data_IF_203154629036
#
_entry.id   IF_203154629036
#
_cell.length_a   1.000
_cell.length_b   1.000
_cell.length_c   1.000
_cell.angle_alpha   90.00
_cell.angle_beta   90.00
_cell.angle_gamma   90.00
#
_symmetry.space_group_name_H-M   'P 1'
#
loop_
_entity.id
_entity.type
_entity.pdbx_description
1 polymer ?
#
# COMPACT_ATOMS: atom_id res chain seq x y z
N UNK A 1 17.66 -2.65 26.06
CA UNK A 1 17.13 -4.37 26.56
C UNK A 1 16.79 -3.95 25.04
N UNK A 2 16.83 -5.37 24.20
CA UNK A 2 16.29 -5.54 22.69
C UNK A 2 14.89 -5.63 22.94
N UNK A 3 14.19 -5.57 21.90
CA UNK A 3 12.76 -5.99 22.09
C UNK A 3 12.32 -6.84 21.67
N UNK A 4 11.59 -8.10 22.17
CA UNK A 4 11.42 -9.01 21.10
C UNK A 4 10.36 -8.35 19.71
N UNK A 5 11.06 -9.79 19.05
CA UNK A 5 10.37 -10.00 17.67
C UNK A 5 9.18 -8.96 17.26
N UNK A 6 9.62 -7.91 16.37
CA UNK A 6 8.11 -6.84 15.91
C UNK A 6 7.61 -7.67 14.90
N UNK A 7 8.20 -8.15 14.13
CA UNK A 7 7.23 -9.35 12.99
C UNK A 7 8.16 -10.74 13.37
N UNK A 8 6.84 -11.55 13.11
CA UNK A 8 6.72 -12.47 13.59
C UNK A 8 6.78 -13.74 12.81
N UNK A 9 5.71 -13.58 11.36
CA UNK A 9 5.13 -13.95 9.95
C UNK A 9 5.67 -13.09 8.76
N UNK A 10 6.24 -13.88 7.93
CA UNK A 10 6.13 -13.52 6.58
C UNK A 10 4.84 -12.97 5.93
N UNK A 11 3.33 -13.95 6.61
CA UNK A 11 2.41 -13.12 6.17
C UNK A 11 1.87 -12.08 6.84
N UNK A 12 2.81 -10.66 7.60
CA UNK A 12 2.82 -9.29 8.32
C UNK A 12 2.98 -8.97 7.29
N UNK A 13 2.08 -8.24 5.92
CA UNK A 13 2.14 -7.67 4.74
C UNK A 13 1.29 -7.42 4.51
N UNK A 14 1.11 -6.41 3.59
CA UNK A 14 -0.16 -6.35 3.19
C UNK A 14 -0.38 -7.33 1.46
N UNK A 15 -1.60 -7.42 1.09
CA UNK A 15 -2.04 -8.15 0.11
C UNK A 15 -1.51 -7.86 -1.18
N UNK A 16 -1.46 -6.91 -1.56
CA UNK A 16 -1.05 -6.22 -2.36
C UNK A 16 0.22 -6.65 -3.09
N UNK A 17 1.60 -7.03 -1.60
CA UNK A 17 2.59 -7.62 -2.06
C UNK A 17 2.82 -8.94 -2.59
N UNK A 18 1.99 -9.77 -2.10
CA UNK A 18 1.57 -11.12 -2.86
C UNK A 18 1.07 -11.03 -3.98
N UNK A 19 -0.28 -10.12 -4.62
CA UNK A 19 -0.46 -10.05 -6.13
C UNK A 19 0.28 -9.39 -7.21
N UNK A 20 1.43 -8.66 -6.32
CA UNK A 20 2.70 -7.80 -7.51
C UNK A 20 3.40 -9.18 -7.55
N UNK A 21 3.75 -9.53 -6.42
CA UNK A 21 4.51 -10.98 -6.12
C UNK A 21 4.79 -12.26 -6.88
N UNK A 22 3.60 -12.32 -7.11
CA UNK A 22 3.09 -13.42 -8.27
C UNK A 22 3.19 -12.81 -10.08
N UNK A 23 2.70 -11.77 -9.93
CA UNK A 23 3.05 -11.42 -11.42
C UNK A 23 4.55 -10.50 -11.69
N UNK A 24 5.43 -10.27 -10.74
CA UNK A 24 6.37 -9.92 -11.11
C UNK A 24 7.64 -11.54 -11.08
N UNK A 25 7.09 -12.57 -10.38
CA UNK A 25 7.63 -13.90 -10.32
C UNK A 25 7.25 -14.36 -11.96
N UNK A 26 6.71 -14.47 -12.42
CA UNK A 26 5.84 -14.95 -13.87
C UNK A 26 6.61 -14.36 -14.86
N UNK A 27 6.86 -13.34 -14.57
CA UNK A 27 6.65 -12.23 -15.93
C UNK A 27 8.24 -11.03 -15.70
N UNK A 28 9.10 -10.76 -14.63
CA UNK A 28 9.77 -10.01 -14.40
C UNK A 28 10.86 -10.41 -13.52
N UNK A 29 11.33 -11.75 -13.14
CA UNK A 29 12.04 -12.25 -12.19
C UNK A 29 13.26 -11.96 -11.83
N UNK A 30 13.63 -11.37 -13.56
CA UNK A 30 15.34 -10.89 -13.41
C UNK A 30 15.39 -9.64 -13.04
N UNK A 31 14.33 -8.52 -13.22
CA UNK A 31 13.95 -7.23 -12.74
C UNK A 31 14.94 -6.83 -11.35
N UNK A 32 15.72 -6.40 -11.39
CA UNK A 32 16.57 -5.36 -10.15
C UNK A 32 15.92 -3.90 -9.60
N UNK A 33 16.15 -4.00 -8.63
CA UNK A 33 15.68 -2.96 -7.95
C UNK A 33 16.29 -2.40 -6.40
N UNK A 34 16.42 -1.18 -6.40
CA UNK A 34 16.70 -0.12 -5.48
C UNK A 34 15.58 0.47 -4.82
N UNK A 35 15.74 0.58 -3.78
CA UNK A 35 14.47 1.01 -2.68
C UNK A 35 15.55 1.81 -1.26
N UNK A 36 14.72 3.50 -1.44
CA UNK A 36 15.26 3.95 -0.35
C UNK A 36 14.02 4.55 1.01
N UNK A 37 14.10 4.16 2.39
CA UNK A 37 13.47 4.87 3.02
C UNK A 37 13.43 6.26 2.94
N UNK A 38 12.44 7.03 3.78
CA UNK A 38 12.10 8.33 3.84
C UNK A 38 11.40 8.80 5.14
N UNK A 39 12.03 9.34 6.06
CA UNK A 39 11.17 9.80 6.93
C UNK A 39 11.13 11.35 6.62
N UNK A 40 9.43 12.14 6.36
CA UNK A 40 8.94 13.13 6.26
C UNK A 40 8.68 14.31 7.22
N UNK A 41 8.90 13.24 8.44
CA UNK A 41 8.81 14.19 9.76
C UNK A 41 10.19 15.19 9.66
N UNK A 42 10.40 16.70 9.72
CA UNK A 42 10.94 17.34 10.64
C UNK A 42 11.88 17.33 11.99
N UNK A 43 10.67 17.04 12.62
CA UNK A 43 10.74 17.14 14.48
C UNK A 43 11.17 15.82 14.51
N UNK A 44 11.26 14.74 13.91
CA UNK A 44 11.91 13.19 14.20
C UNK A 44 13.01 13.03 13.69
N UNK A 45 13.89 12.44 15.03
CA UNK A 45 15.19 11.92 15.01
C UNK A 45 15.61 10.73 15.22
N UNK A 46 15.92 9.62 14.91
CA UNK A 46 16.27 8.32 15.11
C UNK A 46 17.73 8.46 15.94
N UNK A 47 17.36 7.91 17.52
CA UNK A 47 18.84 7.69 17.93
C UNK A 47 19.78 6.82 17.72
N UNK A 48 20.64 6.70 18.20
CA UNK A 48 21.85 5.38 17.72
C UNK A 48 21.26 3.87 17.79
N UNK A 49 20.87 4.04 19.48
CA UNK A 49 19.77 3.00 20.20
C UNK A 49 19.01 2.18 19.80
N UNK A 50 18.08 3.45 18.82
CA UNK A 50 16.43 2.77 17.77
C UNK A 50 17.47 1.92 16.17
N UNK A 51 18.38 2.83 15.76
CA UNK A 51 19.48 2.06 14.55
C UNK A 51 19.66 0.88 14.39
N UNK A 52 19.94 0.80 15.75
CA UNK A 52 20.76 -0.80 16.08
C UNK A 52 19.69 -1.78 16.58
N UNK A 53 18.43 -1.02 17.52
CA UNK A 53 17.40 -1.85 17.28
C UNK A 53 16.56 -2.53 16.34
N UNK A 54 16.57 -1.19 15.15
CA UNK A 54 16.13 -1.60 13.92
C UNK A 54 17.04 -2.79 13.25
N UNK A 55 18.19 -2.18 13.14
CA UNK A 55 19.09 -3.40 12.38
C UNK A 55 19.06 -4.95 13.03
N UNK A 56 18.56 -5.04 14.14
CA UNK A 56 18.12 -6.15 15.29
C UNK A 56 17.23 -7.27 14.59
N UNK A 57 16.01 -5.95 14.63
CA UNK A 57 14.86 -6.63 13.93
C UNK A 57 14.15 -7.01 13.03
N UNK A 58 15.29 -6.00 11.81
CA UNK A 58 15.45 -6.69 10.48
C UNK A 58 16.46 -7.91 10.45
N UNK A 59 17.23 -8.29 10.93
CA UNK A 59 18.18 -9.78 11.11
C UNK A 59 17.13 -10.88 11.38
N UNK A 60 16.07 -10.45 12.90
CA UNK A 60 15.14 -11.00 12.98
C UNK A 60 14.07 -11.96 12.16
N UNK A 61 13.55 -10.29 11.52
CA UNK A 61 12.66 -10.49 9.98
C UNK A 61 13.64 -11.48 9.29
N UNK A 62 14.59 -11.42 8.71
CA UNK A 62 15.72 -11.83 7.96
C UNK A 62 15.33 -13.54 8.01
N UNK A 63 15.18 -13.94 9.42
CA UNK A 63 15.24 -15.24 9.72
C UNK A 63 14.51 -16.18 9.51
N UNK A 64 13.18 -15.64 9.01
CA UNK A 64 12.04 -16.08 9.22
C UNK A 64 11.36 -16.91 7.98
N UNK A 65 10.40 -17.67 8.06
CA UNK A 65 10.33 -18.43 6.91
C UNK A 65 9.07 -18.68 7.04
N UNK A 66 8.18 -18.86 5.51
CA UNK A 66 7.11 -19.47 5.48
C UNK A 66 6.61 -20.69 5.75
N UNK A 67 5.53 -20.48 6.75
CA UNK A 67 5.06 -22.25 7.47
C UNK A 67 3.91 -22.63 6.36
N UNK A 68 3.94 -24.22 6.80
CA UNK A 68 3.01 -25.02 5.34
C UNK A 68 2.06 -23.96 5.44
N UNK A 69 1.30 -23.83 7.04
CA UNK A 69 -0.03 -23.68 7.18
C UNK A 69 -0.18 -22.25 6.72
N UNK A 70 0.86 -21.22 6.64
CA UNK A 70 0.65 -19.93 5.99
C UNK A 70 0.59 -20.25 4.06
N UNK A 71 1.54 -21.04 3.91
CA UNK A 71 1.48 -21.22 2.63
C UNK A 71 -0.12 -22.01 1.91
N UNK A 72 -0.53 -23.08 2.66
CA UNK A 72 -1.74 -23.37 2.53
C UNK A 72 -2.75 -22.58 2.80
N UNK A 73 -2.70 -21.13 3.32
CA UNK A 73 -3.79 -20.06 3.27
C UNK A 73 -3.50 -19.52 2.32
N UNK A 74 -2.31 -18.85 1.52
CA UNK A 74 -2.11 -18.07 0.13
C UNK A 74 -2.86 -19.47 -0.69
N UNK A 75 -2.72 -20.60 -0.79
CA UNK A 75 -3.08 -21.41 -1.91
C UNK A 75 -4.55 -21.26 -1.64
N UNK A 76 -5.13 -20.80 -0.76
CA UNK A 76 -6.41 -21.25 -0.89
C UNK A 76 -7.28 -19.62 -1.42
N UNK A 77 -6.63 -18.67 -1.69
CA UNK A 77 -6.98 -17.52 -2.50
C UNK A 77 -6.64 -17.72 -3.73
N UNK A 78 -8.07 -17.64 -4.43
CA UNK A 78 -8.81 -17.97 -5.81
C UNK A 78 -7.95 -17.76 -6.88
N UNK A 79 -6.98 -16.50 -6.32
CA UNK A 79 -6.08 -15.59 -7.84
C UNK A 79 -4.97 -16.24 -7.76
N UNK A 80 -4.32 -17.13 -6.48
CA UNK A 80 -3.00 -17.01 -6.04
C UNK A 80 -2.33 -18.62 -6.96
N UNK A 81 -1.58 -18.48 -7.73
CA UNK A 81 -1.24 -19.37 -8.70
C UNK A 81 -0.36 -20.36 -7.51
N UNK A 82 -0.04 -21.66 -7.66
CA UNK A 82 0.77 -23.05 -7.00
C UNK A 82 1.96 -22.33 -7.18
N UNK A 83 2.55 -22.39 -8.58
CA UNK A 83 3.82 -22.22 -8.77
C UNK A 83 4.09 -20.88 -8.16
N UNK A 84 4.08 -19.80 -7.69
CA UNK A 84 4.41 -18.64 -6.45
C UNK A 84 4.28 -19.26 -5.39
N UNK A 85 3.20 -19.98 -5.01
CA UNK A 85 3.13 -20.31 -3.47
C UNK A 85 4.25 -21.38 -3.38
N UNK A 86 4.85 -22.27 -4.47
CA UNK A 86 6.05 -22.64 -3.72
C UNK A 86 7.50 -22.10 -4.14
N UNK A 87 7.32 -20.99 -4.75
CA UNK A 87 8.57 -20.57 -5.13
C UNK A 87 8.60 -19.89 -3.47
N UNK A 88 7.65 -19.34 -2.80
CA UNK A 88 7.62 -18.43 -1.43
C UNK A 88 7.82 -19.74 -0.71
N UNK A 89 7.70 -20.60 -0.77
CA UNK A 89 8.24 -22.06 0.35
C UNK A 89 9.68 -21.82 0.33
N UNK A 90 10.71 -21.57 -0.79
CA UNK A 90 11.91 -21.67 -0.60
C UNK A 90 12.23 -20.39 -0.28
N UNK A 91 11.17 -18.82 -0.43
CA UNK A 91 12.02 -17.93 -0.76
C UNK A 91 12.28 -17.54 1.06
N UNK A 92 13.21 -16.73 1.11
CA UNK A 92 13.75 -15.72 2.22
C UNK A 92 14.00 -14.47 2.47
N UNK A 93 13.55 -14.00 3.27
CA UNK A 93 14.37 -12.51 3.15
C UNK A 93 15.94 -12.28 3.78
N UNK A 94 16.35 -11.29 3.16
CA UNK A 94 18.14 -11.68 3.02
C UNK A 94 18.56 -9.99 3.77
N UNK A 95 19.48 -10.95 4.64
CA UNK A 95 20.17 -9.18 5.78
C UNK A 95 21.26 -8.36 4.48
N UNK A 96 21.59 -9.49 4.02
CA UNK A 96 22.65 -8.62 3.08
C UNK A 96 21.98 -7.84 1.62
N UNK A 97 20.64 -8.13 1.70
CA UNK A 97 19.81 -7.03 0.66
C UNK A 97 20.18 -5.37 1.47
N UNK A 98 20.22 -5.36 2.64
CA UNK A 98 20.00 -3.85 3.41
C UNK A 98 21.16 -3.31 3.50
N UNK A 99 21.09 -1.86 3.13
CA UNK A 99 21.94 -1.22 3.99
C UNK A 99 21.45 -0.23 4.96
N UNK A 100 22.01 -0.29 6.00
CA UNK A 100 21.55 0.68 7.02
C UNK A 100 22.44 1.52 7.72
N UNK A 101 21.76 2.78 7.94
CA UNK A 101 23.39 3.47 8.33
C UNK A 101 22.48 4.92 8.70
N UNK A 102 23.59 5.42 10.05
CA UNK A 102 22.48 6.97 10.33
C UNK A 102 23.37 8.20 9.32
N UNK A 103 22.49 8.71 9.46
CA UNK A 103 22.49 10.28 8.68
C UNK A 103 22.24 11.39 9.70
N UNK A 104 22.55 12.71 9.30
CA UNK A 104 22.20 14.01 9.69
C UNK A 104 21.17 14.35 9.39
N UNK A 105 20.18 13.84 8.66
CA UNK A 105 18.95 14.67 8.65
C UNK A 105 18.14 14.06 9.75
N UNK A 106 17.86 13.04 9.72
CA UNK A 106 16.51 12.19 10.59
C UNK A 106 17.41 11.13 11.36
N UNK A 107 18.96 10.75 11.51
CA UNK A 107 19.22 9.70 12.05
C UNK A 107 19.18 8.32 11.31
N UNK A 108 18.37 8.37 10.39
CA UNK A 108 18.40 6.72 9.67
C UNK A 108 18.39 6.92 8.25
N UNK A 109 19.07 6.31 7.77
CA UNK A 109 18.81 5.51 6.24
C UNK A 109 18.76 4.13 6.04
N UNK A 110 17.80 3.70 5.39
CA UNK A 110 17.78 2.40 4.90
C UNK A 110 17.73 2.27 3.06
N UNK A 111 18.37 1.74 2.56
CA UNK A 111 18.45 1.20 1.10
C UNK A 111 18.25 0.09 1.03
N UNK A 112 17.40 -1.04 -0.11
CA UNK A 112 17.57 -2.50 -0.43
C UNK A 112 18.22 -2.79 -1.74
N UNK A 113 18.71 -3.26 -2.12
CA UNK A 113 19.01 -3.36 -3.45
C UNK A 113 18.75 -5.31 -3.54
N UNK A 114 18.24 -5.55 -4.75
CA UNK A 114 18.47 -7.21 -5.27
C UNK A 114 17.61 -7.41 -6.52
N UNK A 115 16.76 -8.67 -6.75
CA UNK A 115 15.66 -8.41 -7.46
C UNK A 115 14.23 -7.94 -7.31
N UNK A 116 13.80 -7.57 -8.26
CA UNK A 116 12.25 -6.68 -7.80
C UNK A 116 11.87 -7.55 -7.02
N UNK A 117 11.74 -9.12 -6.81
CA UNK A 117 10.72 -10.37 -6.37
C UNK A 117 11.22 -10.16 -4.63
N UNK A 118 12.31 -9.94 -4.57
CA UNK A 118 13.02 -10.29 -3.19
C UNK A 118 12.67 -8.57 -2.34
N UNK A 119 13.02 -7.80 -2.90
CA UNK A 119 12.83 -6.52 -2.29
C UNK A 119 11.44 -5.74 -2.39
N UNK A 120 10.43 -5.83 -3.16
CA UNK A 120 9.12 -5.72 -3.27
C UNK A 120 8.47 -6.02 -1.70
N UNK A 121 9.20 -7.69 -1.12
CA UNK A 121 8.07 -7.44 0.11
C UNK A 121 9.30 -7.42 1.26
N UNK A 122 9.99 -6.28 1.59
CA UNK A 122 10.87 -5.87 2.23
C UNK A 122 10.39 -4.36 2.78
N UNK A 123 9.56 -3.59 2.03
CA UNK A 123 9.28 -2.27 2.36
C UNK A 123 7.64 -2.15 3.44
N UNK A 124 7.33 -3.05 3.59
CA UNK A 124 5.93 -3.70 4.84
C UNK A 124 6.66 -3.84 5.72
N UNK A 125 7.56 -4.80 5.99
CA UNK A 125 7.48 -5.03 7.34
C UNK A 125 8.89 -4.53 7.95
N UNK A 126 9.76 -3.40 6.67
CA UNK A 126 10.87 -2.63 7.45
C UNK A 126 9.76 -1.72 7.88
N UNK A 127 9.12 -0.65 7.45
CA UNK A 127 8.76 0.40 7.71
C UNK A 127 7.65 0.15 9.29
N UNK A 128 6.94 -1.00 9.47
CA UNK A 128 6.32 -1.74 10.52
C UNK A 128 7.26 -1.50 11.39
N UNK A 129 8.58 -2.17 11.38
CA UNK A 129 9.73 -1.82 12.55
C UNK A 129 10.31 -0.79 12.50
N UNK A 130 10.33 -0.15 12.19
CA UNK A 130 10.94 1.58 12.22
C UNK A 130 10.11 2.11 12.53
N UNK A 131 8.74 2.19 12.29
CA UNK A 131 7.54 2.83 13.00
C UNK A 131 7.64 2.63 14.70
N UNK A 132 7.30 1.33 14.77
CA UNK A 132 7.00 0.67 16.24
C UNK A 132 8.53 0.54 17.06
N UNK A 133 9.99 0.42 16.79
CA UNK A 133 10.85 0.81 17.37
C UNK A 133 10.95 2.22 18.07
N UNK A 134 10.22 3.30 16.87
CA UNK A 134 10.33 4.24 17.13
C UNK A 134 9.55 4.89 18.47
N UNK A 135 8.06 4.36 18.52
CA UNK A 135 7.17 4.97 19.37
C UNK A 135 7.44 4.26 20.41
N UNK A 136 8.33 2.74 20.47
CA UNK A 136 8.78 2.30 21.72
C UNK A 136 9.74 2.70 22.57
N UNK A 137 10.90 3.45 21.79
CA UNK A 137 11.65 4.19 22.31
C UNK A 137 11.73 5.51 22.39
N UNK A 138 10.99 5.99 22.09
CA UNK A 138 10.69 7.71 21.87
C UNK A 138 9.90 7.83 23.22
N UNK A 139 8.81 7.43 23.56
CA UNK A 139 7.65 7.38 24.59
C UNK A 139 7.71 6.48 25.22
N UNK A 140 6.52 7.05 26.72
CA UNK A 140 6.21 5.95 27.49
C UNK A 140 4.91 5.32 26.43
N UNK A 141 5.71 3.75 26.25
CA UNK A 141 4.64 3.06 24.97
C UNK A 141 3.36 2.62 25.99
N UNK A 142 3.27 2.39 27.11
CA UNK A 142 1.69 1.88 27.79
C UNK A 142 0.87 3.16 27.86
N UNK A 143 1.10 4.43 28.25
CA UNK A 143 0.52 5.73 28.00
C UNK A 143 0.07 5.73 26.26
N UNK A 144 0.61 5.60 25.49
CA UNK A 144 0.33 5.17 24.19
C UNK A 144 -0.77 4.10 23.55
N UNK A 145 -0.42 3.54 24.21
CA UNK A 145 -1.39 2.11 24.17
C UNK A 145 -2.59 2.68 24.91
N UNK A 146 -2.92 3.33 25.61
CA UNK A 146 -4.08 3.73 26.51
C UNK A 146 -4.66 4.61 25.77
N UNK A 147 -4.14 5.59 25.48
CA UNK A 147 -4.50 6.72 24.47
C UNK A 147 -4.93 5.96 23.36
N UNK A 148 -4.47 4.91 22.46
CA UNK A 148 -4.53 4.64 21.40
C UNK A 148 -6.23 3.67 21.88
N UNK A 149 -6.45 2.64 22.71
CA UNK A 149 -7.27 1.96 23.53
C UNK A 149 -8.70 3.17 23.06
N UNK A 150 -8.32 4.25 23.71
CA UNK A 150 -9.64 4.77 24.50
C UNK A 150 -10.08 5.37 23.03
N UNK A 151 -9.39 5.99 22.05
CA UNK A 151 -9.70 6.42 21.03
C UNK A 151 -10.29 5.10 19.72
N UNK A 152 -9.87 4.57 19.87
CA UNK A 152 -10.68 3.04 19.33
C UNK A 152 -11.61 2.96 19.96
N UNK A 153 -12.19 2.80 21.17
CA UNK A 153 -13.27 2.23 21.48
C UNK A 153 -14.01 3.58 21.46
N UNK A 154 -13.61 5.16 21.43
CA UNK A 154 -14.61 6.40 20.76
C UNK A 154 -15.42 5.83 19.61
N UNK A 155 -14.17 5.93 18.52
CA UNK A 155 -14.80 5.57 17.09
C UNK A 155 -15.30 4.19 16.69
N UNK A 156 -15.28 2.98 17.31
CA UNK A 156 -16.37 1.89 17.85
C UNK A 156 -17.90 2.67 18.05
N UNK A 157 -17.66 2.96 19.23
CA UNK A 157 -18.79 3.48 19.79
C UNK A 157 -19.48 4.77 18.30
N UNK A 158 -19.02 5.44 17.76
CA UNK A 158 -19.87 6.52 16.43
C UNK A 158 -20.34 5.84 15.69
N UNK A 159 -19.65 4.58 15.21
CA UNK A 159 -20.21 3.32 14.12
C UNK A 159 -21.25 2.69 14.74
N UNK A 160 -21.26 2.20 16.37
CA UNK A 160 -22.81 1.51 16.03
C UNK A 160 -23.73 1.99 16.58
N UNK A 161 -23.32 3.81 17.17
CA UNK A 161 -24.63 4.80 17.11
C UNK A 161 -24.74 5.58 15.68
N UNK A 162 -24.12 4.79 14.54
CA UNK A 162 -24.94 5.02 12.98
C UNK A 162 -24.27 6.78 12.73
N UNK A 163 -23.35 7.18 14.13
CA UNK A 163 -22.63 8.53 13.84
C UNK A 163 -22.14 8.91 12.02
N UNK A 164 -21.53 7.49 11.61
CA UNK A 164 -20.99 7.83 10.37
C UNK A 164 -21.70 6.58 9.57
N UNK A 165 -21.81 6.93 8.10
CA UNK A 165 -21.89 5.03 7.67
C UNK A 165 -21.19 5.30 6.27
N UNK A 166 -19.91 4.53 6.58
CA UNK A 166 -19.27 4.18 5.76
C UNK A 166 -19.37 3.32 4.85
N UNK A 167 -20.50 2.80 4.34
CA UNK A 167 -20.53 1.25 3.68
C UNK A 167 -19.37 0.55 3.95
N UNK A 168 -18.87 -0.08 2.90
CA UNK A 168 -18.00 -0.61 2.95
C UNK A 168 -16.35 -0.09 3.31
N UNK A 169 -15.64 -0.60 3.82
CA UNK A 169 -14.32 -0.32 5.06
C UNK A 169 -13.59 -1.33 4.99
N UNK A 170 -12.43 -0.95 4.86
CA UNK A 170 -11.00 -1.77 5.19
C UNK A 170 -9.83 -1.41 6.20
N UNK A 171 -9.17 -2.14 7.07
CA UNK A 171 -7.86 -1.64 7.88
C UNK A 171 -6.86 -1.78 6.90
N UNK A 172 -6.10 -0.55 6.34
CA UNK A 172 -4.95 -0.32 5.75
C UNK A 172 -3.58 0.41 6.43
N UNK A 173 -3.38 -0.03 7.82
CA UNK A 173 -2.53 0.83 8.54
C UNK A 173 -1.56 0.11 9.02
N UNK A 174 -1.00 -0.87 8.44
CA UNK A 174 0.06 -2.11 8.63
C UNK A 174 1.26 -1.22 8.70
N UNK A 175 1.75 -0.38 7.45
CA UNK A 175 3.57 -0.07 7.43
C UNK A 175 3.60 1.37 8.59
N UNK A 176 2.54 1.59 9.04
CA UNK A 176 2.72 2.87 10.25
C UNK A 176 1.99 2.62 11.12
N UNK A 177 1.48 1.38 11.36
CA UNK A 177 0.64 0.49 13.14
C UNK A 177 1.48 1.22 14.17
N UNK A 178 0.83 1.31 15.55
CA UNK A 178 1.83 1.93 16.46
C UNK A 178 2.79 0.71 16.78
N UNK A 179 1.80 -0.47 16.69
CA UNK A 179 2.61 -2.15 17.08
C UNK A 179 1.77 -3.17 16.74
N UNK A 180 2.28 -4.23 16.33
CA UNK A 180 1.53 -5.68 16.28
C UNK A 180 0.32 -5.86 16.67
N UNK A 181 0.91 -5.99 18.48
CA UNK A 181 -0.43 -5.56 19.38
C UNK A 181 -1.49 -4.51 18.87
N UNK A 182 -1.29 -3.40 19.21
CA UNK A 182 -2.54 -2.26 18.59
C UNK A 182 -3.55 -2.50 17.57
N UNK A 183 -2.72 -2.73 16.01
CA UNK A 183 -3.29 -3.03 15.07
C UNK A 183 -4.45 -4.47 15.08
N UNK A 184 -3.69 -5.11 15.76
CA UNK A 184 -4.17 -6.87 16.07
C UNK A 184 -5.53 -6.47 16.68
N UNK A 185 -5.70 -5.08 18.01
CA UNK A 185 -6.80 -5.21 18.63
C UNK A 185 -7.37 -4.35 18.11
N UNK A 186 -7.54 -3.57 17.06
CA UNK A 186 -8.25 -2.61 16.36
C UNK A 186 -8.94 -3.58 15.17
N UNK A 187 -8.17 -4.63 14.67
CA UNK A 187 -8.40 -5.67 13.79
C UNK A 187 -9.92 -6.45 14.15
N UNK A 188 -9.06 -7.18 15.53
CA UNK A 188 -10.49 -7.39 16.60
C UNK A 188 -11.98 -7.15 17.26
N UNK A 189 -11.51 -6.03 17.58
CA UNK A 189 -12.87 -5.13 17.88
C UNK A 189 -13.34 -4.87 16.88
N UNK A 190 -12.89 -4.26 15.75
CA UNK A 190 -13.85 -4.34 14.28
C UNK A 190 -14.46 -5.00 13.91
N UNK A 191 -13.93 -6.52 14.01
CA UNK A 191 -14.64 -7.87 13.32
C UNK A 191 -15.84 -7.80 13.90
N UNK A 192 -15.25 -8.14 15.76
CA UNK A 192 -16.40 -8.51 16.25
C UNK A 192 -17.79 -7.66 16.48
N UNK A 193 -17.76 -6.37 15.65
CA UNK A 193 -19.17 -5.45 15.97
C UNK A 193 -19.69 -5.87 14.94
N UNK A 194 -20.81 -5.31 14.57
CA UNK A 194 -21.84 -4.89 13.44
C UNK A 194 -22.11 -3.35 13.91
N UNK A 195 -22.26 -3.11 12.42
CA UNK A 195 -22.00 -1.67 12.48
C UNK A 195 -23.05 -0.91 11.57
N UNK A 196 -24.93 -0.23 12.06
CA UNK A 196 -25.46 -0.17 11.40
C UNK A 196 -24.82 1.07 9.84
N UNK A 197 -25.32 0.93 9.11
CA UNK A 197 -24.86 1.39 8.14
C UNK A 197 -22.94 1.31 7.17
N UNK A 198 -22.34 0.76 8.00
CA UNK A 198 -21.26 0.06 7.65
C UNK A 198 -20.19 -0.98 8.02
N UNK A 199 -19.81 -1.60 7.52
CA UNK A 199 -19.39 -2.99 7.12
C UNK A 199 -17.85 -3.00 6.98
N UNK A 200 -17.62 -3.41 8.21
CA UNK A 200 -15.69 -4.05 8.24
C UNK A 200 -16.07 -5.23 7.25
N UNK A 201 -14.91 -5.31 6.06
CA UNK A 201 -14.55 -5.87 4.82
C UNK A 201 -13.10 -6.34 5.28
N UNK A 202 -12.34 -6.05 6.13
CA UNK A 202 -10.87 -7.01 6.23
C UNK A 202 -9.88 -5.63 6.72
N UNK A 203 -8.47 -6.51 6.65
CA UNK A 203 -7.57 -5.44 6.53
C UNK A 203 -6.32 -6.13 5.33
N UNK A 204 -5.46 -5.03 5.12
CA UNK A 204 -4.31 -5.43 4.17
C UNK A 204 -3.49 -6.48 4.70
N UNK A 205 -2.95 -6.46 5.92
CA UNK A 205 -2.42 -7.35 6.76
C UNK A 205 -3.23 -9.14 6.26
N UNK A 206 -2.08 -9.71 6.31
CA UNK A 206 -2.20 -11.28 5.64
C UNK A 206 -2.22 -11.90 6.86
N UNK A 207 -1.76 -11.52 7.50
CA UNK A 207 -1.69 -12.45 8.86
C UNK A 207 -2.83 -12.47 9.95
N UNK A 208 -3.16 -10.97 9.82
CA UNK A 208 -4.40 -10.59 10.94
C UNK A 208 -5.61 -11.45 9.92
N UNK A 209 -5.53 -10.98 8.51
CA UNK A 209 -6.78 -11.70 7.84
C UNK A 209 -7.09 -13.26 8.16
N UNK A 210 -5.91 -14.10 7.77
CA UNK A 210 -5.63 -15.32 8.18
C UNK A 210 -6.31 -15.84 9.44
N UNK A 211 -5.85 -14.77 10.63
CA UNK A 211 -6.19 -15.05 11.97
C UNK A 211 -7.31 -15.63 12.14
N UNK A 212 -8.17 -13.74 11.68
CA UNK A 212 -9.22 -13.51 12.34
C UNK A 212 -10.56 -13.91 11.04
N UNK A 213 -10.17 -15.06 10.16
CA UNK A 213 -10.87 -15.83 8.92
C UNK A 213 -11.55 -14.49 7.92
N UNK A 214 -11.25 -13.02 7.75
CA UNK A 214 -11.25 -12.43 7.03
C UNK A 214 -10.63 -12.04 5.98
N UNK A 215 -11.15 -11.41 4.80
CA UNK A 215 -10.50 -10.73 3.48
C UNK A 215 -9.56 -10.17 3.67
N UNK A 216 -8.53 -10.64 3.44
CA UNK A 216 -7.62 -9.71 2.55
C UNK A 216 -7.29 -9.07 1.49
N UNK A 217 -6.99 -7.47 1.83
CA UNK A 217 -7.52 -6.69 1.08
C UNK A 217 -6.50 -5.58 0.48
N UNK A 218 -6.22 -6.09 -1.26
CA UNK A 218 -5.34 -5.32 -1.53
C UNK A 218 -4.84 -5.97 -3.28
N UNK A 219 -4.59 -4.81 -4.33
CA UNK A 219 -3.97 -5.24 -5.42
C UNK A 219 -3.26 -4.74 -5.83
N UNK A 220 -2.56 -3.67 -6.28
CA UNK A 220 -1.22 -3.28 -6.95
C UNK A 220 -1.11 -1.92 -5.89
N UNK A 221 0.39 -1.57 -6.09
CA UNK A 221 1.10 -0.65 -5.71
C UNK A 221 1.22 0.45 -6.91
N UNK A 222 2.02 1.47 -6.18
CA UNK A 222 2.77 2.50 -7.31
C UNK A 222 4.01 1.57 -7.98
N UNK A 223 4.72 0.73 -7.09
CA UNK A 223 5.93 0.40 -7.42
C UNK A 223 5.79 -0.49 -8.80
N UNK A 224 4.51 -0.98 -8.73
CA UNK A 224 4.14 -2.23 -9.99
C UNK A 224 4.05 -1.07 -11.18
N UNK A 225 3.18 -0.01 -11.10
CA UNK A 225 3.22 0.62 -12.52
C UNK A 225 4.35 1.46 -12.74
N UNK A 226 5.30 1.63 -11.69
CA UNK A 226 6.51 2.72 -11.92
C UNK A 226 7.59 1.60 -12.79
N UNK A 227 7.50 0.59 -11.86
CA UNK A 227 8.82 -0.92 -12.54
C UNK A 227 8.55 -1.65 -14.04
N UNK A 228 7.30 -1.86 -13.95
CA UNK A 228 6.92 -2.10 -15.22
C UNK A 228 7.05 -1.05 -16.30
N UNK A 229 6.72 0.41 -15.86
CA UNK A 229 6.10 1.28 -17.13
C UNK A 229 7.67 1.60 -17.63
N UNK A 230 8.84 1.93 -16.54
CA UNK A 230 9.89 2.89 -16.94
C UNK A 230 11.14 1.93 -16.55
N UNK A 231 10.53 1.00 -15.65
CA UNK A 231 12.55 -0.17 -15.64
C UNK A 231 12.53 -0.62 -17.12
N UNK A 232 12.19 -0.55 -18.00
CA UNK A 232 12.78 -0.98 -19.58
C UNK A 232 12.88 0.13 -20.81
N UNK A 233 14.21 0.38 -20.91
CA UNK A 233 14.73 1.26 -22.06
C UNK A 233 13.86 1.38 -23.02
N UNK A 234 13.46 -0.22 -23.75
CA UNK A 234 12.28 0.08 -24.96
C UNK A 234 10.74 0.59 -24.50
N UNK A 235 10.40 0.94 -23.06
CA UNK A 235 9.23 1.39 -22.63
C UNK A 235 9.23 3.10 -23.16
N UNK A 236 8.30 3.67 -23.73
CA UNK A 236 7.88 5.33 -23.49
C UNK A 236 6.93 5.01 -21.84
N UNK A 237 7.94 6.07 -21.07
CA UNK A 237 7.76 6.03 -19.74
C UNK A 237 6.38 6.74 -19.57
N UNK A 238 5.86 7.62 -20.34
CA UNK A 238 4.28 8.10 -20.55
C UNK A 238 3.69 7.00 -20.64
N UNK A 239 3.88 6.05 -21.01
CA UNK A 239 2.70 4.69 -21.03
C UNK A 239 2.63 3.85 -19.98
N UNK A 240 2.99 4.10 -18.83
CA UNK A 240 3.71 3.35 -17.66
C UNK A 240 2.21 2.48 -17.42
N UNK A 241 1.16 3.30 -17.40
CA UNK A 241 -0.30 2.80 -16.71
C UNK A 241 -1.06 1.86 -17.83
N UNK A 242 -0.72 1.78 -19.20
CA UNK A 242 -0.77 0.93 -20.28
C UNK A 242 -0.06 -0.59 -20.01
N UNK A 243 1.35 -0.42 -19.75
CA UNK A 243 1.83 -1.47 -19.87
C UNK A 243 1.35 -2.11 -18.57
N UNK A 244 1.43 -1.95 -17.40
CA UNK A 244 1.44 -2.51 -15.94
C UNK A 244 -0.28 -2.49 -16.36
N UNK A 245 -1.25 -2.16 -16.80
CA UNK A 245 -2.20 -3.04 -16.95
C UNK A 245 -2.95 -3.69 -17.50
N UNK A 246 -2.06 -4.02 -18.63
CA UNK A 246 -1.69 -5.27 -19.49
C UNK A 246 -0.82 -6.67 -19.18
N UNK A 247 0.09 -6.03 -18.49
CA UNK A 247 0.29 -7.14 -17.71
C UNK A 247 -0.01 -7.78 -16.47
N UNK A 248 -0.92 -7.11 -16.29
CA UNK A 248 -2.26 -8.00 -15.18
C UNK A 248 -2.92 -8.20 -15.13
N UNK A 249 -3.97 -7.45 -16.30
CA UNK A 249 -4.54 -8.38 -17.09
C UNK A 249 -4.49 -10.10 -17.38
N UNK A 250 -3.06 -9.91 -18.06
CA UNK A 250 -2.12 -11.36 -18.66
C UNK A 250 -2.39 -12.31 -17.91
N UNK A 251 -1.76 -11.92 -16.21
CA UNK A 251 -1.61 -12.55 -14.40
C UNK A 251 -3.01 -13.04 -14.58
N UNK A 252 -3.90 -11.91 -14.48
CA UNK A 252 -4.87 -11.80 -13.58
C UNK A 252 -6.76 -11.98 -14.22
N UNK A 253 -6.50 -11.70 -15.60
CA UNK A 253 -8.01 -11.35 -16.57
C UNK A 253 -8.71 -10.21 -15.49
N UNK A 254 -9.81 -11.05 -15.23
CA UNK A 254 -10.86 -9.86 -14.71
C UNK A 254 -11.09 -10.17 -12.93
N UNK A 255 -9.47 -11.09 -12.69
CA UNK A 255 -9.67 -11.47 -10.86
C UNK A 255 -8.62 -10.71 -10.83
N UNK A 256 -9.03 -9.45 -9.42
CA UNK A 256 -7.88 -9.03 -8.33
C UNK A 256 -7.78 -7.49 -9.37
N UNK A 257 -9.44 -7.12 -9.66
CA UNK A 257 -9.42 -5.82 -10.66
C UNK A 257 -9.71 -4.51 -9.81
N UNK A 258 -8.80 -4.09 -8.85
CA UNK A 258 -8.89 -2.87 -8.92
C UNK A 258 -7.45 -1.97 -9.29
N UNK A 259 -7.71 -0.91 -10.36
CA UNK A 259 -6.99 -0.55 -10.49
C UNK A 259 -6.29 0.93 -10.20
N UNK A 260 -4.78 1.32 -9.45
CA UNK A 260 -4.51 2.53 -9.24
C UNK A 260 -4.23 3.21 -10.52
N UNK A 261 -4.35 4.56 -9.75
CA UNK A 261 -4.82 5.55 -10.87
C UNK A 261 -4.26 6.81 -11.21
N UNK A 262 -3.14 7.17 -10.14
CA UNK A 262 -2.22 8.40 -9.73
C UNK A 262 -0.75 8.59 -10.11
N UNK A 263 -0.40 7.06 -10.68
CA UNK A 263 0.83 6.78 -10.59
C UNK A 263 1.89 7.57 -11.47
N UNK A 264 1.67 8.17 -12.67
CA UNK A 264 2.20 9.03 -14.07
C UNK A 264 0.69 9.85 -14.14
N UNK A 265 0.19 10.70 -13.26
CA UNK A 265 -1.12 11.07 -13.12
C UNK A 265 -2.60 10.75 -13.29
N UNK A 266 -3.72 11.10 -12.82
CA UNK A 266 -4.81 10.43 -12.99
C UNK A 266 -5.69 10.41 -14.72
N UNK A 267 -5.29 11.78 -15.04
CA UNK A 267 -5.55 12.29 -16.19
C UNK A 267 -4.72 11.59 -17.28
N UNK A 268 -3.23 10.98 -17.36
CA UNK A 268 -2.77 10.15 -17.80
C UNK A 268 -3.43 8.50 -18.02
N UNK A 269 -3.85 8.32 -16.46
CA UNK A 269 -4.52 7.04 -16.75
C UNK A 269 -5.83 6.91 -16.89
N UNK A 270 -6.44 7.86 -17.64
CA UNK A 270 -7.67 7.45 -18.02
C UNK A 270 -8.02 7.35 -19.94
N UNK A 271 -6.55 7.72 -20.12
CA UNK A 271 -6.27 7.71 -21.54
C UNK A 271 -5.78 6.57 -21.65
N UNK A 272 -5.07 5.78 -21.02
CA UNK A 272 -4.90 4.09 -21.17
C UNK A 272 -6.16 3.13 -20.95
N UNK A 273 -7.35 3.77 -19.58
CA UNK A 273 -8.08 3.29 -19.40
C UNK A 273 -9.75 3.03 -19.68
N UNK A 274 -9.06 2.43 -21.00
CA UNK A 274 -10.39 2.29 -22.12
C UNK A 274 -11.03 1.18 -21.96
N UNK A 275 -12.22 1.38 -22.85
CA UNK A 275 -13.20 0.13 -22.59
C UNK A 275 -12.58 -1.08 -22.29
N UNK A 276 -11.41 -1.93 -22.60
CA UNK A 276 -11.13 -3.26 -22.55
C UNK A 276 -10.73 -2.95 -20.96
N UNK A 277 -9.90 -2.18 -20.85
CA UNK A 277 -9.34 -2.51 -19.31
C UNK A 277 -10.97 -2.07 -18.21
N UNK A 278 -11.43 -0.75 -18.85
CA UNK A 278 -12.15 -0.60 -17.65
C UNK A 278 -13.69 -1.40 -17.60
N UNK A 279 -13.64 -2.46 -18.97
CA UNK A 279 -14.61 -3.46 -18.52
C UNK A 279 -14.14 -4.87 -17.82
N UNK A 280 -12.83 -4.98 -17.79
CA UNK A 280 -11.84 -5.64 -16.86
C UNK A 280 -12.20 -5.66 -15.62
N UNK A 281 -11.88 -4.48 -15.55
CA UNK A 281 -11.77 -3.84 -13.81
C UNK A 281 -12.71 -3.72 -13.22
N UNK A 282 -12.95 -4.34 -12.18
CA UNK A 282 -14.02 -4.08 -10.75
C UNK A 282 -14.27 -2.62 -10.21
N UNK A 283 -12.85 -2.24 -10.62
CA UNK A 283 -13.22 -1.01 -9.48
C UNK A 283 -11.69 0.03 -10.17
N UNK A 284 -11.55 1.28 -9.19
CA UNK A 284 -9.90 1.64 -9.37
C UNK A 284 -9.94 2.38 -7.87
N UNK A 285 -8.54 2.66 -7.68
CA UNK A 285 -8.51 3.20 -6.35
C UNK A 285 -7.71 4.78 -6.66
N UNK A 286 -8.21 5.72 -5.54
CA UNK A 286 -7.63 6.72 -4.99
C UNK A 286 -6.47 6.80 -4.08
N UNK A 287 -5.50 7.35 -4.04
CA UNK A 287 -4.58 7.57 -3.23
C UNK A 287 -3.90 8.76 -3.08
N UNK A 288 -3.84 9.69 -3.95
CA UNK A 288 -3.85 11.58 -3.64
C UNK A 288 -5.01 12.45 -5.20
N UNK A 289 -4.93 13.75 -4.64
CA UNK A 289 -5.84 14.41 -5.24
C UNK A 289 -7.22 14.90 -4.12
N UNK A 290 -7.94 15.54 -5.08
CA UNK A 290 -9.19 15.88 -4.04
C UNK A 290 -10.40 14.51 -4.12
N UNK A 291 -10.82 14.18 -3.65
CA UNK A 291 -11.78 12.35 -3.85
C UNK A 291 -12.88 12.94 -4.68
N UNK A 292 -13.45 13.92 -4.37
CA UNK A 292 -14.71 14.39 -5.02
C UNK A 292 -14.67 14.61 -6.42
N UNK A 293 -13.48 15.37 -6.81
CA UNK A 293 -13.18 15.76 -8.20
C UNK A 293 -12.61 14.53 -8.97
N UNK A 294 -11.99 13.75 -8.08
CA UNK A 294 -11.43 12.42 -8.84
C UNK A 294 -12.40 11.45 -8.94
N UNK A 295 -14.00 10.82 -7.96
CA UNK A 295 -14.92 9.99 -8.22
C UNK A 295 -15.97 10.67 -9.42
N UNK A 296 -16.14 12.28 -9.49
CA UNK A 296 -16.25 12.40 -10.65
C UNK A 296 -15.70 12.23 -11.87
N UNK A 297 -14.51 12.16 -12.19
CA UNK A 297 -13.50 12.01 -13.12
C UNK A 297 -13.98 10.41 -13.57
N UNK A 298 -14.11 10.19 -12.45
CA UNK A 298 -14.13 8.25 -12.76
C UNK A 298 -15.27 7.96 -13.55
N UNK A 299 -16.53 8.39 -13.04
CA UNK A 299 -18.08 8.30 -13.69
C UNK A 299 -17.99 8.67 -14.89
N UNK A 300 -18.16 10.07 -15.16
CA UNK A 300 -17.86 10.46 -16.20
C UNK A 300 -16.87 9.78 -17.39
N UNK A 301 -16.09 9.12 -16.93
CA UNK A 301 -15.02 8.52 -17.61
C UNK A 301 -16.29 7.21 -17.85
N UNK A 302 -16.44 6.51 -16.91
CA UNK A 302 -17.08 5.10 -17.33
C UNK A 302 -18.71 5.59 -18.21
N UNK A 303 -19.27 6.57 -18.13
CA UNK A 303 -20.29 7.12 -18.59
C UNK A 303 -20.05 7.49 -19.72
N UNK A 304 -18.71 7.87 -20.56
CA UNK A 304 -18.39 8.35 -21.89
C UNK A 304 -18.15 6.48 -22.71
N UNK A 305 -17.65 5.63 -21.40
CA UNK A 305 -17.60 4.30 -22.10
C UNK A 305 -18.92 3.71 -22.69
N UNK A 306 -19.78 4.16 -22.08
CA UNK A 306 -20.97 3.26 -22.43
C UNK A 306 -21.31 2.39 -20.63
N UNK A 307 -20.27 2.81 -19.96
CA UNK A 307 -20.29 1.75 -18.72
C UNK A 307 -21.14 2.18 -17.71
N UNK A 308 -21.86 1.35 -17.04
CA UNK A 308 -22.94 1.96 -15.59
C UNK A 308 -21.57 1.97 -14.82
N UNK A 309 -21.68 3.36 -14.43
CA UNK A 309 -20.90 3.54 -12.83
C UNK A 309 -21.54 2.39 -11.93
N UNK A 310 -22.81 2.24 -11.69
CA UNK A 310 -23.09 1.08 -10.51
C UNK A 310 -22.47 0.21 -10.30
N UNK A 311 -21.88 -0.64 -11.55
CA UNK A 311 -21.30 -1.61 -11.97
C UNK A 311 -19.62 -1.94 -11.37
N UNK A 312 -19.08 -0.23 -11.21
CA UNK A 312 -18.02 -0.51 -10.66
C UNK A 312 -17.84 -0.03 -9.04
N UNK A 313 -16.70 0.12 -8.56
CA UNK A 313 -16.30 0.77 -7.26
C UNK A 313 -14.94 0.96 -7.45
N UNK A 314 -15.37 2.72 -6.22
CA UNK A 314 -14.28 3.32 -5.97
C UNK A 314 -14.29 3.14 -4.88
N UNK A 315 -12.53 2.35 -4.81
CA UNK A 315 -12.08 2.34 -3.66
C UNK A 315 -10.89 3.75 -3.17
N UNK A 316 -11.75 4.57 -2.29
CA UNK A 316 -10.68 5.85 -1.47
C UNK A 316 -9.93 5.24 -0.39
N UNK A 317 -8.52 5.83 -0.45
CA UNK A 317 -7.23 5.41 0.41
C UNK A 317 -6.57 6.44 0.91
N UNK A 318 -6.88 7.35 0.57
CA UNK A 318 -5.94 8.73 0.58
C UNK A 318 -6.37 9.64 2.15
N UNK A 319 -5.53 9.53 3.46
CA UNK A 319 -5.93 10.30 4.37
C UNK A 319 -7.37 10.58 4.96
N UNK A 320 -7.48 9.27 5.36
CA UNK A 320 -9.26 8.52 5.23
C UNK A 320 -9.08 8.88 7.26
N UNK A 321 -10.64 9.42 7.50
CA UNK A 321 -10.91 9.26 8.81
C UNK A 321 -12.40 8.96 8.68
N UNK A 322 -13.32 8.76 9.67
CA UNK A 322 -14.37 8.24 9.14
C UNK A 322 -15.33 9.42 8.99
N UNK A 323 -15.03 10.53 9.76
CA UNK A 323 -16.30 12.04 9.06
C UNK A 323 -15.88 12.21 7.77
N UNK A 324 -14.44 11.96 7.07
CA UNK A 324 -13.98 11.92 5.80
C UNK A 324 -14.85 11.20 4.45
N UNK A 325 -14.79 9.53 5.02
CA UNK A 325 -15.28 8.43 4.81
C UNK A 325 -16.85 8.80 4.50
N UNK A 326 -17.51 9.12 5.39
CA UNK A 326 -19.03 9.57 5.73
C UNK A 326 -19.61 10.46 4.60
N UNK A 327 -18.77 12.00 4.57
CA UNK A 327 -19.33 12.74 3.61
C UNK A 327 -18.68 12.00 2.08
N UNK A 328 -17.91 11.55 1.62
CA UNK A 328 -17.58 10.68 0.37
C UNK A 328 -18.89 9.99 -0.03
N UNK A 329 -18.64 9.08 0.95
CA UNK A 329 -19.63 7.82 1.10
C UNK A 329 -21.15 8.72 0.56
N UNK A 330 -21.84 9.77 1.30
CA UNK A 330 -23.03 10.33 1.32
C UNK A 330 -23.08 11.11 -0.21
N UNK A 331 -21.89 11.43 -0.57
CA UNK A 331 -21.93 12.22 -1.93
C UNK A 331 -22.11 11.73 -3.10
N UNK A 332 -21.76 10.40 -3.61
CA UNK A 332 -21.64 9.38 -4.28
C UNK A 332 -22.90 8.56 -4.08
N UNK A 333 -23.57 8.80 -2.89
CA UNK A 333 -24.65 7.46 -2.64
C UNK A 333 -25.15 7.57 -3.78
N UNK A 334 -25.87 6.10 -4.31
CA UNK A 334 -26.60 5.53 -5.00
C UNK A 334 -26.03 5.52 -6.67
N UNK A 335 -25.17 6.67 -6.77
CA UNK A 335 -24.74 6.85 -8.10
C UNK A 335 -23.17 5.54 -8.55
N UNK A 336 -22.23 5.44 -7.39
CA UNK A 336 -21.16 4.32 -7.76
C UNK A 336 -21.35 3.81 -6.65
N UNK A 337 -20.58 2.16 -6.70
CA UNK A 337 -20.12 1.30 -5.35
C UNK A 337 -19.40 2.09 -4.87
N UNK A 338 -18.80 1.87 -3.46
CA UNK A 338 -17.93 2.93 -2.79
C UNK A 338 -17.19 2.08 -1.78
N UNK A 339 -16.03 1.88 -1.91
CA UNK A 339 -15.11 1.27 -0.13
C UNK A 339 -14.20 2.22 -0.08
N UNK A 340 -13.58 1.87 1.01
CA UNK A 340 -12.47 2.81 1.81
C UNK A 340 -11.77 1.77 2.84
N UNK A 341 -10.18 2.15 2.28
CA UNK A 341 -9.07 1.69 3.12
C UNK A 341 -8.32 2.66 3.99
N UNK A 342 -8.87 2.65 5.23
CA UNK A 342 -8.36 3.33 6.53
C UNK A 342 -7.22 3.16 7.23
N UNK A 343 -6.15 3.79 7.09
CA UNK A 343 -5.15 3.29 7.68
C UNK A 343 -4.72 4.02 8.89
N UNK A 344 -4.06 4.78 9.38
CA UNK A 344 -3.12 5.31 10.31
C UNK A 344 -4.26 5.79 11.53
N UNK A 345 -5.13 6.56 10.81
CA UNK A 345 -7.04 6.65 11.53
C UNK A 345 -6.98 4.99 12.87
N UNK A 346 -6.94 3.99 11.66
CA UNK A 346 -7.42 2.82 12.25
C UNK A 346 -6.10 2.28 13.73
N UNK A 347 -5.15 2.10 13.11
CA UNK A 347 -4.03 1.47 13.49
C UNK A 347 -3.08 2.20 14.03
N UNK A 348 -3.46 3.27 14.43
CA UNK A 348 -2.22 4.48 14.86
C UNK A 348 -2.54 5.59 15.12
N UNK A 349 -3.70 5.79 16.10
CA UNK A 349 -4.16 7.26 16.78
C UNK A 349 -4.08 7.36 17.78
N UNK A 350 -3.38 8.34 18.22
CA UNK A 350 -2.76 8.78 19.97
C UNK A 350 -2.49 10.21 20.03
N UNK A 351 -2.23 10.35 20.81
CA UNK A 351 -1.88 11.71 21.11
C UNK A 351 -0.92 11.92 20.49
N UNK A 352 0.08 11.46 20.27
CA UNK A 352 1.03 11.15 19.60
C UNK A 352 0.75 11.61 17.78
N UNK A 353 0.73 12.31 16.80
CA UNK A 353 1.07 12.12 15.70
C UNK A 353 1.54 10.63 15.00
N UNK A 354 1.52 10.37 13.75
CA UNK A 354 1.50 9.17 13.91
C UNK A 354 3.16 9.65 12.76
N UNK A 355 4.32 8.33 12.32
CA UNK A 355 4.38 8.77 11.69
C UNK A 355 5.14 8.97 9.87
N UNK A 356 5.08 10.02 9.32
CA UNK A 356 5.37 10.22 7.87
C UNK A 356 6.57 9.52 7.23
N UNK A 357 6.19 7.73 7.26
CA UNK A 357 7.06 6.92 6.85
C UNK A 357 7.18 6.37 5.49
N UNK A 358 8.16 7.03 4.46
CA UNK A 358 7.49 5.88 3.13
C UNK A 358 9.13 4.84 2.97
N UNK A 359 8.68 3.82 1.94
CA UNK A 359 10.17 3.02 1.64
C UNK A 359 9.90 2.98 -0.11
N UNK A 360 10.43 3.73 -1.20
CA UNK A 360 9.77 3.38 -2.61
C UNK A 360 11.19 3.06 -3.25
N UNK A 361 10.88 2.34 -4.25
CA UNK A 361 11.71 2.38 -5.03
C UNK A 361 12.19 3.48 -5.85
N UNK A 362 13.03 3.31 -6.25
CA UNK A 362 14.23 4.51 -6.99
C UNK A 362 14.66 4.49 -8.26
N UNK A 363 15.37 2.87 -8.11
CA UNK A 363 15.87 2.47 -9.39
C UNK A 363 14.66 0.97 -9.66
N UNK A 364 15.05 0.86 -11.42
CA UNK A 364 14.10 -0.56 -11.50
C UNK A 364 15.32 -0.59 -12.71
N UNK A 365 16.12 -2.05 -13.13
CA UNK A 365 17.52 -2.77 -13.83
C UNK A 365 18.20 -0.92 -14.31
N UNK A 366 18.47 -0.34 -13.24
CA UNK A 366 19.49 0.81 -13.17
C UNK A 366 19.09 2.23 -13.73
N UNK A 367 17.88 1.97 -14.31
CA UNK A 367 17.06 3.14 -14.43
C UNK A 367 16.29 3.69 -13.63
N UNK A 368 16.47 4.90 -13.40
CA UNK A 368 15.48 5.75 -12.36
C UNK A 368 14.23 5.94 -12.51
N UNK A 369 13.23 5.62 -11.47
CA UNK A 369 11.60 5.45 -11.75
C UNK A 369 11.18 6.40 -10.73
N UNK A 370 9.81 7.07 -11.24
CA UNK A 370 9.39 8.29 -10.22
C UNK A 370 8.04 7.88 -10.15
N UNK A 371 7.28 8.36 -9.23
CA UNK A 371 6.16 8.76 -9.35
C UNK A 371 5.46 10.11 -9.51
N UNK A 372 4.86 10.04 -10.84
CA UNK A 372 4.10 11.71 -10.55
C UNK A 372 2.55 12.01 -10.08
N UNK A 373 2.53 11.85 -8.71
CA UNK A 373 0.82 12.36 -7.76
C UNK A 373 0.21 13.13 -8.15
N UNK A 374 -1.43 13.13 -8.20
CA UNK A 374 -2.17 14.27 -8.27
C UNK A 374 -2.19 15.34 -7.20
N UNK A 375 -1.60 15.03 -6.52
CA UNK A 375 -0.99 15.92 -5.29
C UNK A 375 0.80 16.52 -5.36
N UNK A 376 0.96 17.72 -5.52
CA UNK A 376 2.24 18.16 -5.25
C UNK A 376 3.19 17.77 -3.80
N UNK A 377 4.54 17.40 -3.92
CA UNK A 377 4.99 16.93 -3.57
C UNK A 377 5.33 15.70 -2.83
N UNK A 378 4.21 14.71 -3.01
CA UNK A 378 3.86 13.84 -2.86
C UNK A 378 4.65 12.49 -3.81
N UNK A 379 5.34 12.60 -5.10
CA UNK A 379 6.59 12.08 -5.85
C UNK A 379 7.62 11.53 -4.81
N UNK A 380 8.64 10.78 -5.25
CA UNK A 380 9.86 10.49 -4.67
C UNK A 380 10.52 9.98 -5.62
N UNK A 381 11.74 10.24 -6.18
CA UNK A 381 12.60 10.67 -7.15
C UNK A 381 14.11 10.64 -6.48
N UNK A 382 15.33 10.20 -6.37
CA UNK A 382 16.50 10.90 -6.27
C UNK A 382 16.88 11.55 -7.31
N UNK A 383 16.44 11.35 -8.31
CA UNK A 383 16.84 11.90 -9.88
C UNK A 383 15.70 13.27 -10.25
N UNK A 384 16.18 14.70 -9.79
CA UNK A 384 15.21 15.67 -10.53
C UNK A 384 15.00 15.76 -12.04
N UNK A 385 15.98 15.51 -12.75
CA UNK A 385 16.47 15.50 -14.36
C UNK A 385 14.87 14.22 -14.89
N UNK A 386 15.35 13.44 -14.37
CA UNK A 386 14.29 12.45 -14.69
C UNK A 386 13.25 12.65 -14.66
N UNK A 387 12.58 13.43 -13.42
CA UNK A 387 11.54 13.54 -13.21
C UNK A 387 10.83 14.47 -14.06
N UNK A 388 11.62 15.84 -14.53
CA UNK A 388 11.63 16.79 -15.59
C UNK A 388 10.85 16.07 -16.67
N UNK A 389 12.26 15.01 -17.24
CA UNK A 389 11.82 14.05 -18.71
C UNK A 389 10.50 13.55 -18.72
N UNK A 390 10.36 12.72 -17.42
CA UNK A 390 9.10 11.86 -17.19
C UNK A 390 7.92 12.78 -17.61
N UNK A 391 7.75 14.02 -16.81
CA UNK A 391 6.99 15.22 -16.94
C UNK A 391 6.79 15.37 -18.56
N UNK A 392 7.69 15.82 -19.09
CA UNK A 392 7.88 16.16 -20.81
C UNK A 392 7.06 15.01 -21.77
N UNK A 393 7.45 14.02 -21.17
CA UNK A 393 7.18 12.77 -21.99
C UNK A 393 5.20 12.90 -21.87
N UNK A 394 4.77 12.80 -20.74
CA UNK A 394 3.50 12.91 -20.45
C UNK A 394 2.92 13.90 -21.16
N UNK A 395 3.34 15.18 -20.82
CA UNK A 395 2.84 16.60 -21.33
C UNK A 395 2.67 16.18 -23.17
N UNK A 396 3.79 15.86 -23.70
CA UNK A 396 3.69 15.19 -25.44
C UNK A 396 2.66 14.75 -25.58
N UNK A 397 2.83 13.46 -24.95
CA UNK A 397 1.48 12.46 -25.17
C UNK A 397 0.29 12.98 -25.25
N UNK A 398 -0.08 13.74 -23.70
CA UNK A 398 -1.02 14.02 -23.37
C UNK A 398 -1.85 15.34 -24.69
N UNK A 399 -1.57 15.67 -25.61
CA UNK A 399 -0.85 16.88 -26.17
C UNK A 399 -1.34 16.12 -27.68
N UNK A 400 -0.93 14.99 -28.18
CA UNK A 400 -0.22 14.37 -29.37
C UNK A 400 -0.80 12.92 -29.40
N UNK A 401 -1.81 12.28 -28.47
CA UNK A 401 -2.19 10.84 -28.63
C UNK A 401 -3.87 11.52 -28.28
N UNK A 402 -3.94 11.09 -29.23
CA UNK A 402 -5.88 11.26 -29.51
C UNK A 402 -6.08 10.39 -29.47
#
# INVERSE_FOLDING_TARGET
MLLEPIITSLLETDMYKFSMGQCIYHQFSDYKTTWSFKCRNTDVHFTHEMVEEIKEQIKAYCGLRFTEEELEYLHKIKWMKGSYVDFLRLWQPRYEDYEITEDAECGLTIETFGTWLNTSLYEIPTLAIVNEVYFRMAYDYDDLLASFEKKLDEKITLLKNSTYNLGLFSEFGLRRRLSAGAQELAVKKLNENKYPGSTFVGTSNVFLAKKYGITPVGTMAHEWIMCVGQGNHKHNPAYSNWYALDWWVKEYGILNGTALTDAITTDCFLRDFQLTYATLFSGVRHDSGDPFEWGEKMIRHSESLGIDPKTKTLLFSDSLDFERADKIASYFAGRVKIAFGIGTYISNDTDVPALNIVMKTTKCNGMDVAKISDTPGKGMCKNPEYVEYLQRCISWRMENDR
#
